data_IF_497886952628
#
_entry.id   IF_497886952628
#
_cell.length_a   1.000
_cell.length_b   1.000
_cell.length_c   1.000
_cell.angle_alpha   90.00
_cell.angle_beta   90.00
_cell.angle_gamma   90.00
#
_symmetry.space_group_name_H-M   'P 1'
#
loop_
_entity.id
_entity.type
_entity.pdbx_description
1 polymer ?
#
# COMPACT_ATOMS: atom_id res chain seq x y z
N UNK A 1 17.74 6.05 28.58
CA UNK A 1 16.53 5.20 27.92
C UNK A 1 15.76 5.52 27.06
N UNK A 2 16.16 5.46 25.59
CA UNK A 2 15.22 6.56 24.75
C UNK A 2 14.47 5.17 23.98
N UNK A 3 13.42 5.20 24.13
CA UNK A 3 11.91 4.74 23.83
C UNK A 3 11.98 5.28 22.04
N UNK A 4 12.14 5.16 21.14
CA UNK A 4 11.19 5.01 19.81
C UNK A 4 9.84 4.92 19.77
N UNK A 5 9.41 5.98 20.20
CA UNK A 5 7.98 6.47 19.94
C UNK A 5 8.12 7.23 18.67
N UNK A 6 7.82 6.50 17.54
CA UNK A 6 7.20 6.78 16.50
C UNK A 6 5.65 7.76 16.61
N UNK A 7 6.17 8.97 16.86
CA UNK A 7 4.86 10.03 17.07
C UNK A 7 4.61 10.22 15.71
N UNK A 8 3.88 9.33 14.95
CA UNK A 8 3.29 9.49 13.58
C UNK A 8 1.61 10.01 14.31
N UNK A 9 1.35 11.62 14.69
CA UNK A 9 0.07 12.26 14.26
C UNK A 9 -0.48 11.47 12.94
N UNK A 10 -2.04 11.89 12.67
CA UNK A 10 -2.85 11.41 11.47
C UNK A 10 -2.05 11.85 10.17
N UNK A 11 -1.68 11.49 9.16
CA UNK A 11 -1.47 11.80 8.22
C UNK A 11 -2.25 12.94 7.52
N UNK A 12 -2.14 14.51 7.50
CA UNK A 12 -2.69 15.25 7.09
C UNK A 12 -2.44 15.13 4.94
N UNK A 13 -3.35 15.77 4.39
CA UNK A 13 -3.20 16.25 2.67
C UNK A 13 -1.64 16.30 2.72
N UNK A 14 -0.75 16.78 3.04
CA UNK A 14 0.28 16.99 2.86
C UNK A 14 1.55 15.72 3.66
N UNK A 15 1.23 14.84 4.28
CA UNK A 15 1.79 13.57 3.93
C UNK A 15 2.36 13.05 3.37
N UNK A 16 3.87 12.31 3.17
CA UNK A 16 4.18 11.99 2.16
C UNK A 16 3.29 10.58 1.73
N UNK A 17 2.71 9.70 0.68
CA UNK A 17 2.02 9.20 0.25
C UNK A 17 2.69 7.73 0.74
N UNK A 18 2.01 6.76 1.17
CA UNK A 18 2.03 5.48 1.58
C UNK A 18 3.00 4.60 0.29
N UNK A 19 3.84 4.07 0.37
CA UNK A 19 4.23 2.90 -0.50
C UNK A 19 3.78 1.62 0.06
N UNK A 20 3.22 0.97 -0.75
CA UNK A 20 2.86 -0.71 -0.70
C UNK A 20 3.62 -1.58 -1.48
N UNK A 21 4.33 -2.63 -1.32
CA UNK A 21 4.76 -3.44 -2.23
C UNK A 21 4.30 -5.17 -1.91
N UNK A 22 3.62 -5.37 -2.54
CA UNK A 22 2.86 -7.00 -2.99
C UNK A 22 3.96 -8.00 -3.85
N UNK A 23 4.26 -9.26 -2.82
CA UNK A 23 4.72 -9.99 -4.12
C UNK A 23 3.89 -10.54 -4.79
N UNK A 24 3.90 -11.15 -5.87
CA UNK A 24 2.66 -11.60 -7.26
C UNK A 24 3.36 -12.70 -7.59
N UNK A 25 2.94 -13.68 -8.16
CA UNK A 25 3.05 -14.64 -8.61
C UNK A 25 2.67 -14.89 -10.50
N UNK A 26 3.79 -14.90 -11.18
CA UNK A 26 3.17 -14.15 -13.06
C UNK A 26 2.22 -15.13 -13.13
N UNK A 27 1.75 -16.54 -13.10
CA UNK A 27 0.80 -16.91 -13.18
C UNK A 27 -0.49 -16.85 -13.06
N UNK A 28 -0.65 -15.85 -12.01
CA UNK A 28 -1.83 -15.32 -11.54
C UNK A 28 -1.93 -14.09 -11.50
N UNK A 29 -0.61 -13.13 -11.97
CA UNK A 29 -1.06 -11.75 -12.18
C UNK A 29 -2.27 -10.69 -12.76
N UNK A 30 -2.50 -11.47 -14.06
CA UNK A 30 -3.76 -10.98 -14.77
C UNK A 30 -5.06 -10.87 -13.93
N UNK A 31 -5.05 -11.98 -13.37
CA UNK A 31 -6.14 -11.95 -12.40
C UNK A 31 -6.05 -11.29 -10.90
N UNK A 32 -4.97 -10.99 -10.49
CA UNK A 32 -4.80 -10.42 -9.61
C UNK A 32 -5.12 -8.39 -9.71
N UNK A 33 -4.41 -8.37 -11.02
CA UNK A 33 -4.71 -6.95 -11.38
C UNK A 33 -6.42 -7.11 -11.90
N UNK A 34 -6.92 -7.79 -12.79
CA UNK A 34 -8.50 -7.40 -12.60
C UNK A 34 -9.12 -7.38 -11.38
N UNK A 35 -8.48 -8.08 -10.16
CA UNK A 35 -9.66 -8.22 -8.83
C UNK A 35 -9.35 -6.39 -8.26
N UNK A 36 -7.81 -6.40 -8.46
CA UNK A 36 -7.29 -4.85 -7.50
C UNK A 36 -8.00 -3.91 -8.42
N UNK A 37 -8.38 -3.50 -9.16
CA UNK A 37 -8.82 -2.21 -10.62
C UNK A 37 -10.44 -2.36 -10.00
N UNK A 38 -11.17 -4.07 -10.17
CA UNK A 38 -12.73 -3.79 -10.15
C UNK A 38 -13.24 -3.76 -8.78
N UNK A 39 -12.13 -4.31 -7.20
CA UNK A 39 -12.66 -4.17 -6.54
C UNK A 39 -11.97 -3.62 -5.60
N UNK A 40 -10.13 -3.39 -5.58
CA UNK A 40 -9.72 -2.86 -4.78
C UNK A 40 -9.54 -1.35 -4.97
N UNK A 41 -9.17 -0.96 -5.57
CA UNK A 41 -9.09 0.47 -6.18
C UNK A 41 -10.80 1.43 -5.99
N UNK A 42 -11.34 -0.07 -6.63
CA UNK A 42 -12.70 0.57 -6.58
C UNK A 42 -13.44 1.50 -5.40
N UNK A 43 -13.15 0.27 -4.01
CA UNK A 43 -13.65 0.46 -2.50
C UNK A 43 -12.41 1.42 -2.16
N UNK A 44 -11.34 1.63 -2.21
CA UNK A 44 -10.16 2.71 -1.71
C UNK A 44 -10.47 4.13 -2.04
N UNK A 45 -11.14 3.95 -3.29
CA UNK A 45 -11.62 5.37 -3.91
C UNK A 45 -13.10 5.97 -3.40
N UNK A 46 -13.72 5.06 -2.70
CA UNK A 46 -14.82 5.09 -1.91
C UNK A 46 -14.54 5.78 -0.56
N UNK A 47 -13.78 5.16 0.26
CA UNK A 47 -13.18 5.40 1.37
C UNK A 47 -12.08 7.30 1.36
N UNK A 48 -11.86 7.83 0.45
CA UNK A 48 -10.90 8.88 0.07
C UNK A 48 -9.69 8.21 0.21
N UNK A 49 -9.13 7.25 -0.49
CA UNK A 49 -8.15 6.89 -0.75
C UNK A 49 -7.58 6.88 -2.02
N UNK A 50 -6.97 7.89 -2.00
CA UNK A 50 -6.51 7.79 -3.90
C UNK A 50 -5.03 7.25 -3.94
N UNK A 51 -4.50 6.27 -5.34
CA UNK A 51 -3.76 5.66 -5.91
C UNK A 51 -3.01 6.48 -6.74
N UNK A 52 -1.66 7.00 -6.34
CA UNK A 52 -0.95 8.16 -6.76
C UNK A 52 -0.14 7.47 -8.17
N UNK A 53 0.00 6.21 -7.84
CA UNK A 53 1.05 5.57 -9.33
C UNK A 53 1.12 4.36 -8.60
N UNK A 54 1.01 3.23 -9.53
CA UNK A 54 0.94 2.24 -9.64
C UNK A 54 2.00 1.41 -10.68
N UNK A 55 2.74 0.46 -10.36
CA UNK A 55 3.72 -0.17 -11.51
C UNK A 55 4.23 -1.61 -11.28
N UNK A 56 4.99 -2.29 -12.03
CA UNK A 56 5.09 -3.32 -11.94
C UNK A 56 6.81 -3.57 -11.56
N UNK A 57 7.38 -3.98 -10.44
CA UNK A 57 9.24 -4.19 -10.49
C UNK A 57 9.13 -5.62 -10.07
N UNK A 58 10.45 -5.69 -10.31
CA UNK A 58 10.56 -7.68 -10.40
C UNK A 58 12.50 -6.87 -9.63
N UNK A 59 12.20 -8.01 -9.13
CA UNK A 59 13.37 -7.68 -7.88
C UNK A 59 13.83 -9.31 -7.95
N UNK A 60 14.89 -9.24 -8.49
CA UNK A 60 15.67 -10.75 -8.89
C UNK A 60 14.39 -11.57 -9.11
N UNK A 61 13.94 -12.95 -8.72
CA UNK A 61 13.04 -13.89 -9.72
C UNK A 61 11.73 -13.64 -9.34
N UNK A 62 11.25 -12.42 -8.51
CA UNK A 62 9.86 -12.33 -7.66
C UNK A 62 9.16 -11.16 -8.94
N UNK A 63 7.85 -11.13 -9.03
CA UNK A 63 7.50 -10.12 -9.43
C UNK A 63 6.92 -9.31 -8.50
N UNK A 64 6.62 -7.99 -8.50
CA UNK A 64 6.56 -7.06 -6.87
C UNK A 64 5.17 -5.88 -7.67
N UNK A 65 4.34 -5.89 -7.55
CA UNK A 65 3.21 -4.67 -7.43
C UNK A 65 3.10 -3.85 -6.68
N UNK A 66 3.49 -2.77 -7.11
CA UNK A 66 3.74 -1.44 -6.50
C UNK A 66 2.83 -0.53 -6.17
N UNK A 67 2.64 0.12 -5.21
CA UNK A 67 2.00 1.48 -5.64
C UNK A 67 1.68 2.35 -4.90
N UNK A 68 1.84 3.65 -4.89
CA UNK A 68 1.69 4.84 -3.63
C UNK A 68 0.19 5.23 -3.09
N UNK A 69 -0.41 5.21 -2.62
CA UNK A 69 -1.27 5.64 -1.46
C UNK A 69 -1.51 6.66 -0.61
N UNK A 70 -2.47 7.48 -1.28
CA UNK A 70 -2.35 9.34 -0.52
C UNK A 70 -3.45 9.19 0.40
N UNK A 71 -3.86 9.81 2.09
CA UNK A 71 -4.81 9.57 2.56
C UNK A 71 -5.20 10.93 1.88
N UNK A 72 -7.00 11.02 2.04
CA UNK A 72 -7.54 12.30 1.78
C UNK A 72 -7.63 12.80 3.17
N UNK A 73 -7.90 12.44 4.23
CA UNK A 73 -9.11 12.76 5.36
C UNK A 73 -8.24 11.75 6.46
N UNK A 74 -7.96 12.71 7.81
CA UNK A 74 -7.96 12.08 9.40
C UNK A 74 -8.80 10.46 9.18
N UNK A 75 -9.72 10.69 8.99
CA UNK A 75 -10.67 9.63 9.54
C UNK A 75 -10.53 8.26 9.36
N UNK A 76 -9.64 8.33 7.56
CA UNK A 76 -9.92 7.00 7.06
C UNK A 76 -8.59 6.64 7.53
N UNK A 77 -7.72 7.43 8.92
CA UNK A 77 -6.58 6.35 8.98
C UNK A 77 -6.70 5.54 10.33
N UNK A 78 -7.77 5.62 10.77
CA UNK A 78 -8.15 4.84 12.06
C UNK A 78 -8.06 3.76 12.29
N UNK A 79 -7.99 2.87 11.08
CA UNK A 79 -7.91 1.60 11.19
C UNK A 79 -6.49 0.77 10.54
N UNK A 80 -5.10 2.02 10.03
CA UNK A 80 -4.00 1.61 10.47
C UNK A 80 -3.54 0.53 10.96
N UNK A 81 -2.63 -0.50 10.32
CA UNK A 81 -1.82 -1.95 10.61
C UNK A 81 -0.93 -1.30 9.63
N UNK A 82 0.19 -0.81 10.29
CA UNK A 82 1.55 -0.10 9.54
C UNK A 82 2.29 -1.97 9.29
N UNK A 83 1.80 -1.84 7.95
CA UNK A 83 2.57 -2.30 7.09
C UNK A 83 4.57 -2.75 7.14
N UNK A 84 4.46 -3.71 7.96
CA UNK A 84 6.26 -4.24 7.70
C UNK A 84 6.56 -4.80 6.96
N UNK A 85 7.77 -4.56 5.88
CA UNK A 85 7.33 -5.41 4.85
C UNK A 85 7.67 -7.03 5.54
N UNK A 86 6.18 -7.52 4.88
CA UNK A 86 6.20 -8.80 4.91
C UNK A 86 7.36 -9.60 4.20
N UNK A 87 8.46 -9.32 4.42
CA UNK A 87 9.84 -10.30 3.88
C UNK A 87 9.55 -11.90 4.61
N UNK A 88 9.08 -13.38 4.39
CA UNK A 88 9.32 -14.33 4.78
C UNK A 88 9.93 -14.20 5.25
N UNK A 89 10.49 -14.24 6.37
CA UNK A 89 12.46 -14.54 6.91
C UNK A 89 12.10 -16.40 6.62
N UNK A 90 13.55 -16.33 5.65
CA UNK A 90 13.66 -18.13 5.52
C UNK A 90 14.75 -17.12 5.23
#
# INVERSE_FOLDING_TARGET
MGGWGAVSGPPTKNDPPELRIYEIFEKNKGAFHARFRDHAARLMRRHGLRIVDMWESRAHERVEFVYLLEWKDEAALAGRVTGSRVGSRR
#
